data_IF_455417464925
#
_entry.id   IF_455417464925
#
_cell.length_a   1.000
_cell.length_b   1.000
_cell.length_c   1.000
_cell.angle_alpha   90.00
_cell.angle_beta   90.00
_cell.angle_gamma   90.00
#
_symmetry.space_group_name_H-M   'P 1'
#
loop_
_entity.id
_entity.type
_entity.pdbx_description
1 polymer ?
#
# COMPACT_ATOMS: atom_id res chain seq x y z
N UNK A 1 5.66 7.00 6.14
CA UNK A 1 4.64 6.60 5.28
C UNK A 1 4.24 5.22 5.71
N UNK A 2 5.26 4.28 4.98
CA UNK A 2 4.33 2.56 5.37
C UNK A 2 4.15 2.46 6.83
N UNK A 3 5.16 2.89 7.59
CA UNK A 3 4.64 2.93 9.16
C UNK A 3 3.44 3.82 9.48
N UNK A 4 3.13 4.71 9.33
CA UNK A 4 1.93 5.32 9.63
C UNK A 4 0.89 4.81 8.88
N UNK A 5 0.84 4.26 7.74
CA UNK A 5 -0.15 3.58 7.02
C UNK A 5 -0.51 2.40 7.68
N UNK A 6 0.42 1.46 8.32
CA UNK A 6 0.06 0.70 8.86
C UNK A 6 -0.22 0.54 10.17
N UNK A 7 0.08 1.61 10.69
CA UNK A 7 -0.63 1.91 12.62
C UNK A 7 -2.26 2.45 12.39
N UNK A 8 -2.54 3.48 11.26
CA UNK A 8 -3.78 3.34 10.60
C UNK A 8 -4.41 1.93 10.59
N UNK A 9 -3.90 0.94 10.09
CA UNK A 9 -4.90 0.22 9.28
C UNK A 9 -4.91 -0.79 10.93
N UNK A 10 -3.98 -1.08 11.83
CA UNK A 10 -3.98 -1.76 13.18
C UNK A 10 -5.23 -0.88 13.57
N UNK A 11 -5.41 0.57 13.85
CA UNK A 11 -6.14 1.07 14.57
C UNK A 11 -7.55 1.50 13.75
N UNK A 12 -7.68 0.91 12.97
CA UNK A 12 -8.99 0.39 12.42
C UNK A 12 -9.66 -1.22 12.27
N UNK A 13 -8.39 -1.77 13.00
CA UNK A 13 -8.76 -2.85 12.42
C UNK A 13 -8.81 -3.71 10.77
N UNK A 14 -8.28 -3.08 10.12
CA UNK A 14 -8.42 -3.20 8.63
C UNK A 14 -6.98 -4.05 8.16
N UNK A 15 -6.02 -4.75 8.83
CA UNK A 15 -5.03 -5.21 8.53
C UNK A 15 -5.66 -6.73 7.52
N UNK A 16 -6.27 -7.25 7.80
CA UNK A 16 -7.05 -8.50 6.71
C UNK A 16 -7.71 -8.46 5.95
N UNK A 17 -8.06 -6.98 5.77
CA UNK A 17 -9.40 -6.50 4.94
C UNK A 17 -9.12 -5.41 3.79
N UNK A 18 -7.34 -5.37 3.36
CA UNK A 18 -7.08 -4.62 2.11
C UNK A 18 -6.74 -5.51 1.03
N UNK A 19 -7.91 -5.53 0.12
CA UNK A 19 -7.94 -5.79 -1.36
C UNK A 19 -7.43 -5.39 -1.51
N UNK A 20 -6.55 -4.16 -2.22
CA UNK A 20 -5.70 -3.43 -3.23
C UNK A 20 -5.25 -2.07 -2.29
N UNK A 21 -4.47 -1.48 -2.60
CA UNK A 21 -3.71 0.08 -2.52
C UNK A 21 -4.09 0.51 -3.89
N UNK A 22 -4.34 2.62 -3.59
CA UNK A 22 -3.90 2.89 -4.82
C UNK A 22 -3.01 4.09 -4.17
N UNK A 23 -1.56 3.93 -5.29
CA UNK A 23 -0.80 5.24 -5.03
C UNK A 23 -0.06 5.75 -6.67
N UNK A 24 -0.01 6.95 -6.12
CA UNK A 24 1.11 7.42 -7.41
C UNK A 24 2.58 6.72 -7.53
N UNK A 25 3.10 7.61 -8.16
CA UNK A 25 4.46 7.21 -8.72
C UNK A 25 5.46 7.31 -8.41
N UNK A 26 5.40 7.67 -7.51
CA UNK A 26 6.48 8.22 -6.18
C UNK A 26 7.36 6.89 -5.47
N UNK A 27 8.73 6.48 -5.16
CA UNK A 27 9.07 5.69 -5.34
C UNK A 27 9.56 5.73 -3.51
N UNK A 28 8.77 6.60 -2.77
CA UNK A 28 8.33 6.37 -1.09
C UNK A 28 6.53 5.11 -1.17
N UNK A 29 6.41 4.64 -2.42
CA UNK A 29 4.66 4.01 -2.64
C UNK A 29 5.51 2.97 -2.96
N UNK A 30 6.69 2.90 -3.63
CA UNK A 30 7.42 1.44 -3.68
C UNK A 30 7.72 0.43 -2.21
N UNK A 31 8.30 1.81 -1.77
CA UNK A 31 8.69 1.01 -0.52
C UNK A 31 7.45 1.06 0.31
N UNK A 32 6.20 1.57 0.41
CA UNK A 32 5.06 1.34 0.96
C UNK A 32 4.39 -0.40 0.72
N UNK A 33 4.61 -0.53 -0.66
CA UNK A 33 4.13 -1.80 -1.19
C UNK A 33 4.75 -2.77 -0.81
N UNK A 34 5.92 -2.62 -1.06
CA UNK A 34 7.02 -4.02 -0.23
C UNK A 34 6.68 -3.92 1.22
N UNK A 35 6.44 -3.04 2.31
CA UNK A 35 6.45 -3.20 3.21
C UNK A 35 4.77 -3.83 3.64
N UNK A 36 4.32 -3.48 3.03
CA UNK A 36 2.64 -3.91 3.13
C UNK A 36 2.81 -5.79 2.89
N UNK A 37 3.25 -6.27 1.27
CA UNK A 37 3.10 -6.96 1.06
C UNK A 37 4.03 -8.27 2.44
N UNK A 38 5.19 -7.60 2.63
CA UNK A 38 5.71 -8.46 3.96
C UNK A 38 5.35 -8.62 4.64
N UNK A 39 4.45 -7.75 5.27
CA UNK A 39 3.64 -7.64 6.79
C UNK A 39 3.08 -8.75 7.10
N UNK A 40 3.28 -10.20 7.85
CA UNK A 40 2.51 -11.22 8.19
C UNK A 40 1.32 -11.16 9.05
N UNK A 41 1.08 -9.93 9.75
CA UNK A 41 0.02 -9.75 9.97
C UNK A 41 -1.40 -9.06 9.19
N UNK A 42 -0.61 -8.68 7.77
CA UNK A 42 -1.53 -7.85 6.71
C UNK A 42 -1.56 -9.25 5.69
N UNK A 43 -2.87 -9.43 4.97
CA UNK A 43 -3.73 -10.18 3.99
C UNK A 43 -3.03 -9.87 2.64
N UNK A 44 -2.83 -8.69 2.71
CA UNK A 44 -2.39 -8.06 1.29
C UNK A 44 -1.13 -8.76 0.46
N UNK A 45 -1.51 -9.04 -0.77
CA UNK A 45 -0.75 -9.30 -1.77
C UNK A 45 0.38 -8.41 -2.71
N UNK A 46 1.24 -7.86 -2.88
CA UNK A 46 2.05 -7.02 -3.23
C UNK A 46 1.58 -6.75 -4.57
N UNK A 47 1.21 -7.93 -5.40
CA UNK A 47 0.86 -8.02 -6.29
C UNK A 47 -0.69 -6.68 -6.94
N UNK A 48 -1.26 -6.83 -5.56
CA UNK A 48 -2.47 -5.46 -5.82
C UNK A 48 -2.70 -4.57 -5.56
N UNK A 49 -1.35 -4.05 -6.04
CA UNK A 49 -1.21 -2.56 -5.92
C UNK A 49 -1.74 -1.84 -7.26
N UNK A 50 -2.45 -0.50 -7.69
CA UNK A 50 -2.35 0.18 -8.22
C UNK A 50 -1.92 1.55 -8.42
N UNK A 51 -1.04 1.57 -9.99
CA UNK A 51 -0.51 2.87 -9.83
C UNK A 51 -2.11 4.53 -10.22
N UNK A 52 -1.78 5.43 -9.88
CA UNK A 52 -2.89 6.26 -10.54
C UNK A 52 -2.68 6.78 -11.45
N UNK A 53 -3.23 6.33 -12.64
CA UNK A 53 -3.41 6.71 -13.96
C UNK A 53 -3.14 7.67 -14.09
N UNK A 54 -3.41 8.82 -13.77
CA UNK A 54 -3.48 9.92 -14.31
C UNK A 54 -1.89 10.72 -13.76
N UNK A 55 -1.36 10.05 -12.60
CA UNK A 55 0.44 10.66 -12.65
C UNK A 55 0.58 9.38 -13.60
N UNK A 56 0.76 8.29 -13.84
CA UNK A 56 1.24 7.65 -15.36
C UNK A 56 1.43 7.68 -16.44
N UNK A 57 0.76 9.13 -16.62
CA UNK A 57 0.37 10.07 -17.86
C UNK A 57 1.17 11.65 -17.73
N UNK A 58 1.77 11.53 -16.42
CA UNK A 58 2.24 12.81 -16.11
C UNK A 58 3.34 12.69 -15.47
N UNK A 59 4.75 11.82 -15.92
CA UNK A 59 5.46 11.26 -15.72
C UNK A 59 7.04 12.46 -15.95
#
# INVERSE_FOLDING_TARGET
LAREFDDMLRHFGLQRKMLAWVGDNASPNDTQNTQLDLNAENDYDGVNRVRCFTHTLHL
#
